data_IF_805797173130
#
_entry.id   IF_805797173130
#
_cell.length_a   1.000
_cell.length_b   1.000
_cell.length_c   1.000
_cell.angle_alpha   90.00
_cell.angle_beta   90.00
_cell.angle_gamma   90.00
#
_symmetry.space_group_name_H-M   'P 1'
#
loop_
_entity.id
_entity.type
_entity.pdbx_description
1 polymer ?
#
# COMPACT_ATOMS: atom_id res chain seq x y z
N UNK A 1 -3.87 -8.72 -19.03
CA UNK A 1 -3.96 -10.04 -19.06
C UNK A 1 -4.63 -10.08 -18.22
N UNK A 2 -5.55 -11.72 -18.28
CA UNK A 2 -6.62 -12.04 -17.19
C UNK A 2 -5.58 -12.66 -16.22
N UNK A 3 -6.19 -12.56 -14.73
CA UNK A 3 -5.69 -13.23 -13.87
C UNK A 3 -5.10 -15.31 -13.74
N UNK A 4 -4.34 -15.62 -13.40
CA UNK A 4 -4.35 -17.10 -13.31
C UNK A 4 -5.31 -17.39 -12.50
N UNK A 5 -5.60 -18.82 -12.08
CA UNK A 5 -6.52 -19.31 -10.89
C UNK A 5 -5.48 -18.99 -9.82
N UNK A 6 -4.28 -19.42 -9.79
CA UNK A 6 -3.38 -19.12 -8.36
C UNK A 6 -3.22 -18.35 -8.46
N UNK A 7 -3.31 -17.03 -8.95
CA UNK A 7 -3.32 -15.66 -8.65
C UNK A 7 -4.55 -15.02 -8.27
N UNK A 8 -5.74 -15.34 -8.77
CA UNK A 8 -6.79 -15.00 -8.19
C UNK A 8 -7.16 -15.81 -6.94
N UNK A 9 -6.80 -16.97 -6.57
CA UNK A 9 -7.14 -17.55 -4.94
C UNK A 9 -5.89 -16.74 -3.72
N UNK A 10 -4.81 -16.60 -4.55
CA UNK A 10 -3.88 -15.30 -4.00
C UNK A 10 -4.87 -14.07 -3.35
N UNK A 11 -5.31 -13.54 -3.92
CA UNK A 11 -6.47 -12.19 -4.41
C UNK A 11 -7.32 -12.44 -3.17
N UNK A 12 -8.09 -13.45 -3.37
CA UNK A 12 -9.31 -13.80 -2.56
C UNK A 12 -8.93 -14.20 -1.03
N UNK A 13 -7.76 -14.44 -0.97
CA UNK A 13 -7.26 -15.08 0.40
C UNK A 13 -6.59 -13.76 0.55
N UNK A 14 -5.99 -13.02 0.52
CA UNK A 14 -5.40 -11.97 0.84
C UNK A 14 -6.49 -10.66 0.88
N UNK A 15 -7.69 -10.69 0.49
CA UNK A 15 -8.75 -9.62 1.04
C UNK A 15 -9.21 -10.67 2.62
N UNK A 16 -8.82 -11.33 3.27
CA UNK A 16 -9.57 -11.92 4.39
C UNK A 16 -8.76 -11.67 4.78
N UNK A 17 -7.51 -10.74 4.86
CA UNK A 17 -6.44 -10.62 6.33
C UNK A 17 -5.38 -9.38 6.44
N UNK A 18 -5.50 -9.19 4.83
CA UNK A 18 -4.48 -8.77 4.08
C UNK A 18 -2.92 -8.74 4.73
N UNK A 19 -3.03 -10.25 4.86
CA UNK A 19 -1.51 -11.04 4.82
C UNK A 19 -1.21 -11.37 3.79
N UNK A 20 0.05 -10.92 2.75
CA UNK A 20 0.66 -11.71 1.96
C UNK A 20 1.05 -12.79 2.10
N UNK A 21 1.90 -13.35 2.96
CA UNK A 21 2.30 -14.57 3.48
C UNK A 21 1.42 -15.58 3.59
N UNK A 22 0.61 -15.47 4.48
CA UNK A 22 -0.30 -16.38 4.58
C UNK A 22 -1.28 -16.40 3.36
N UNK A 23 -1.73 -15.45 3.04
CA UNK A 23 -2.60 -15.64 1.38
C UNK A 23 -1.38 -16.43 0.58
N UNK A 24 -0.42 -16.20 0.07
CA UNK A 24 0.40 -17.02 -0.37
C UNK A 24 0.70 -18.44 -0.07
N UNK A 25 0.81 -18.62 1.08
CA UNK A 25 0.28 -20.11 1.88
C UNK A 25 -1.27 -20.62 1.53
N UNK A 26 -2.11 -20.25 1.59
CA UNK A 26 -3.24 -20.46 1.66
C UNK A 26 -3.70 -20.80 -0.16
N UNK A 27 -3.19 -19.70 -0.55
CA UNK A 27 -3.40 -20.12 -2.66
C UNK A 27 -2.64 -20.98 -3.12
N UNK A 28 -1.20 -22.09 -2.24
CA UNK A 28 -0.69 -22.94 -2.69
C UNK A 28 0.49 -22.97 -3.39
N UNK A 29 1.10 -21.95 -2.78
CA UNK A 29 2.97 -21.43 -3.19
C UNK A 29 3.73 -22.04 -2.33
N UNK A 30 4.46 -22.54 -2.26
CA UNK A 30 5.65 -23.11 -1.47
C UNK A 30 5.65 -22.11 0.20
N UNK A 31 5.31 -22.81 1.15
CA UNK A 31 5.76 -22.45 2.28
C UNK A 31 7.14 -21.23 2.32
N UNK A 32 7.76 -22.44 2.13
CA UNK A 32 9.89 -21.41 2.09
C UNK A 32 9.37 -20.49 1.35
N UNK A 33 9.23 -20.16 0.51
CA UNK A 33 9.28 -18.85 0.19
C UNK A 33 7.82 -17.71 -0.42
N UNK A 34 7.01 -17.96 0.42
CA UNK A 34 5.68 -17.54 0.74
C UNK A 34 5.20 -16.01 1.05
N UNK A 35 6.59 -15.38 1.81
CA UNK A 35 6.74 -14.10 2.23
C UNK A 35 7.44 -13.36 0.92
N UNK A 36 8.10 -14.10 -0.27
CA UNK A 36 8.87 -13.27 -1.02
C UNK A 36 7.70 -12.84 -2.17
N UNK A 37 6.96 -14.41 -2.49
CA UNK A 37 5.54 -14.86 -3.37
C UNK A 37 4.62 -13.80 -3.07
N UNK A 38 4.34 -13.50 -2.42
CA UNK A 38 3.13 -12.56 -1.71
C UNK A 38 3.80 -10.94 -2.18
N UNK A 39 4.62 -11.01 -1.82
CA UNK A 39 5.36 -9.53 -1.60
C UNK A 39 5.53 -9.08 -3.43
N UNK A 40 5.81 -10.22 -3.67
CA UNK A 40 6.40 -10.23 -5.58
C UNK A 40 4.83 -10.34 -6.26
N UNK A 41 3.75 -10.98 -5.89
CA UNK A 41 2.35 -10.78 -6.16
C UNK A 41 1.82 -9.57 -5.96
N UNK A 42 1.67 -8.96 -5.14
CA UNK A 42 0.95 -7.47 -4.77
C UNK A 42 2.11 -6.65 -5.62
N UNK A 43 3.29 -6.61 -6.22
CA UNK A 43 4.35 -5.49 -7.52
C UNK A 43 3.01 -6.08 -8.54
N UNK A 44 2.75 -7.22 -8.71
CA UNK A 44 2.09 -7.34 -10.26
C UNK A 44 0.68 -6.88 -10.44
N UNK A 45 1.04 -5.68 -11.90
CA UNK A 45 0.03 -4.78 -12.12
C UNK A 45 -1.56 -5.46 -12.12
N UNK A 46 -1.12 -6.47 -12.42
CA UNK A 46 -3.08 -7.04 -12.50
C UNK A 46 -3.39 -7.74 -11.40
N UNK A 47 -2.19 -8.05 -10.26
CA UNK A 47 -3.04 -8.25 -8.81
C UNK A 47 -3.40 -7.19 -8.36
N UNK A 48 -2.03 -6.26 -8.40
CA UNK A 48 -2.46 -4.77 -7.65
C UNK A 48 -3.39 -4.15 -7.81
N UNK A 49 -4.48 -4.27 -9.40
CA UNK A 49 -5.36 -3.46 -9.87
C UNK A 49 -6.23 -4.34 -9.31
N UNK A 50 -6.64 -5.49 -8.95
CA UNK A 50 -7.39 -6.62 -9.13
C UNK A 50 -8.38 -6.36 -7.39
N UNK A 51 -6.99 -5.89 -6.09
CA UNK A 51 -6.99 -5.99 -4.82
C UNK A 51 -7.53 -4.85 -4.77
N UNK A 52 -6.88 -3.27 -5.34
CA UNK A 52 -7.60 -2.10 -5.30
C UNK A 52 -9.29 -1.80 -5.83
N UNK A 53 -9.49 -2.72 -6.75
CA UNK A 53 -10.84 -2.71 -7.03
C UNK A 53 -11.84 -3.30 -5.91
N UNK A 54 -11.24 -4.18 -5.60
CA UNK A 54 -12.20 -5.11 -4.46
C UNK A 54 -12.25 -4.67 -3.19
N UNK A 55 -10.87 -3.82 -2.79
CA UNK A 55 -11.02 -2.70 -1.70
C UNK A 55 -12.24 -1.78 -1.66
N UNK A 56 -12.55 -1.52 -2.96
CA UNK A 56 -13.08 0.04 -3.36
C UNK A 56 -14.42 -0.36 -3.25
N UNK A 57 -15.01 -1.77 -4.04
CA UNK A 57 -15.92 -2.26 -4.06
C UNK A 57 -16.60 -2.83 -2.43
N UNK A 58 -16.07 -3.20 -1.48
CA UNK A 58 -15.91 -3.50 -0.13
C UNK A 58 -16.32 -2.18 0.69
N UNK A 59 -15.43 -1.28 0.31
CA UNK A 59 -15.70 0.21 0.79
C UNK A 59 -17.27 0.82 0.11
N UNK A 60 -17.54 0.43 -1.02
CA UNK A 60 -19.01 0.73 -1.34
C UNK A 60 -20.31 0.22 -1.23
N UNK A 61 -19.42 -1.30 -1.03
CA UNK A 61 -20.79 -1.92 -0.10
C UNK A 61 -21.00 -1.87 1.45
N UNK A 62 -19.85 -1.72 2.20
CA UNK A 62 -19.89 -1.22 3.42
C UNK A 62 -20.50 -0.59 4.07
N UNK A 63 -20.94 0.81 3.39
CA UNK A 63 -21.18 2.02 3.30
C UNK A 63 -20.06 2.46 4.12
N UNK A 64 -18.79 1.79 4.36
CA UNK A 64 -17.75 2.31 4.95
C UNK A 64 -17.00 3.35 4.62
N UNK A 65 -17.24 4.68 3.99
CA UNK A 65 -16.99 5.31 3.11
C UNK A 65 -16.01 6.49 4.63
N UNK A 66 -15.32 6.73 4.15
CA UNK A 66 -13.92 7.63 4.43
C UNK A 66 -14.96 8.62 5.45
N UNK A 67 -15.85 9.55 5.09
CA UNK A 67 -16.79 10.58 5.89
C UNK A 67 -17.52 9.22 6.71
N UNK A 68 -18.15 8.25 7.18
CA UNK A 68 -18.53 7.92 7.84
C UNK A 68 -17.73 7.07 8.82
N UNK A 69 -16.09 6.88 8.95
CA UNK A 69 -14.94 6.40 9.67
C UNK A 69 -14.57 7.56 10.14
N UNK A 70 -14.64 8.73 9.77
CA UNK A 70 -14.43 10.22 10.55
C UNK A 70 -15.62 10.66 11.16
N UNK A 71 -16.35 10.01 11.01
CA UNK A 71 -18.15 10.54 12.04
C UNK A 71 -17.89 9.56 13.14
N UNK A 72 -17.33 8.44 12.98
CA UNK A 72 -17.70 7.61 13.83
C UNK A 72 -15.89 8.15 14.61
N UNK A 73 -14.63 8.17 14.51
CA UNK A 73 -14.46 8.41 15.46
C UNK A 73 -14.24 9.79 15.95
N UNK A 74 -14.65 10.88 15.56
CA UNK A 74 -15.09 12.21 15.80
C UNK A 74 -16.37 12.05 16.97
N UNK A 75 -17.15 10.90 16.85
CA UNK A 75 -18.01 10.63 17.90
C UNK A 75 -17.18 9.82 18.64
N UNK A 76 -16.50 9.27 18.79
CA UNK A 76 -15.37 8.74 20.09
C UNK A 76 -14.28 9.71 20.26
N UNK A 77 -14.19 10.53 19.98
CA UNK A 77 -13.09 11.28 20.50
C UNK A 77 -14.03 12.44 21.17
N UNK A 78 -15.11 13.10 20.35
CA UNK A 78 -15.75 14.09 21.50
C UNK A 78 -16.78 13.92 22.52
N UNK A 79 -17.15 12.23 22.28
CA UNK A 79 -18.10 11.74 23.72
C UNK A 79 -17.34 11.07 24.62
N UNK A 80 -15.82 10.89 24.22
CA UNK A 80 -15.35 10.41 25.67
C UNK A 80 -14.48 11.32 25.92
N UNK A 81 -14.77 11.92 26.88
CA UNK A 81 -13.67 13.06 27.56
C UNK A 81 -12.74 12.39 28.47
N UNK A 82 -11.97 11.28 28.33
CA UNK A 82 -10.79 10.39 28.96
C UNK A 82 -10.06 10.48 28.01
N UNK A 83 -10.16 10.68 26.57
CA UNK A 83 -8.95 10.39 25.12
C UNK A 83 -7.55 11.09 25.12
N UNK A 84 -6.37 11.13 25.55
CA UNK A 84 -5.07 11.72 25.13
C UNK A 84 -5.44 12.33 23.81
N UNK A 85 -5.18 13.49 24.09
CA UNK A 85 -4.92 14.07 22.61
C UNK A 85 -3.63 13.98 21.74
N UNK A 86 -2.65 12.98 21.94
CA UNK A 86 -1.78 12.53 21.26
C UNK A 86 -2.08 11.28 20.55
N UNK A 87 -3.48 10.23 20.90
CA UNK A 87 -4.26 9.49 20.59
C UNK A 87 -5.06 9.83 18.91
N UNK A 88 -5.71 10.97 19.51
CA UNK A 88 -6.29 11.82 18.31
C UNK A 88 -5.97 12.30 17.26
N UNK A 89 -4.31 12.18 17.50
CA UNK A 89 -3.81 12.86 16.22
C UNK A 89 -2.87 11.34 15.94
N UNK A 90 -2.93 10.53 16.60
CA UNK A 90 -1.88 9.30 15.70
C UNK A 90 -3.00 8.70 15.06
N UNK A 91 -4.77 8.74 15.09
CA UNK A 91 -5.38 8.55 14.38
C UNK A 91 -5.90 9.12 13.12
N UNK A 92 -5.62 10.51 13.26
CA UNK A 92 -5.41 11.51 12.02
C UNK A 92 -4.34 11.54 11.08
N UNK A 93 -3.31 11.07 11.26
CA UNK A 93 -2.12 11.10 10.96
C UNK A 93 -2.29 9.40 10.05
N UNK A 94 -2.61 8.27 10.21
CA UNK A 94 -3.21 7.21 9.88
C UNK A 94 -4.49 7.51 8.49
N UNK A 95 -5.33 7.79 8.67
CA UNK A 95 -6.09 7.98 7.97
C UNK A 95 -5.65 8.83 6.60
N UNK A 96 -4.80 10.46 6.74
CA UNK A 96 -4.28 10.90 6.04
C UNK A 96 -3.44 10.35 5.08
N UNK A 97 -2.45 9.32 5.73
CA UNK A 97 -1.50 8.38 5.03
C UNK A 97 -2.60 7.95 3.96
N UNK A 98 -3.43 6.89 4.46
CA UNK A 98 -4.77 6.03 4.07
C UNK A 98 -5.66 6.55 2.55
N UNK A 99 -5.55 7.79 2.96
CA UNK A 99 -6.20 8.85 1.98
C UNK A 99 -5.29 9.56 0.79
N UNK A 100 -3.52 9.31 1.39
CA UNK A 100 -2.52 9.33 -0.01
C UNK A 100 -2.44 11.22 0.43
N UNK A 101 -3.29 11.99 1.27
CA UNK A 101 -3.19 13.44 1.22
C UNK A 101 -1.59 13.32 1.57
N UNK A 102 -0.98 13.07 1.84
CA UNK A 102 0.86 13.22 1.95
C UNK A 102 1.17 12.10 0.72
N UNK A 103 1.60 13.13 0.10
CA UNK A 103 2.16 13.33 -1.58
C UNK A 103 4.08 13.56 -1.01
N UNK A 104 4.06 12.55 -0.46
CA UNK A 104 6.02 12.62 -0.60
C UNK A 104 6.44 12.75 -1.71
N UNK A 105 6.80 13.99 -1.66
CA UNK A 105 7.79 15.04 -3.16
C UNK A 105 8.98 14.79 -2.66
N UNK A 106 9.76 13.59 -3.18
CA UNK A 106 10.79 12.77 -3.09
C UNK A 106 11.42 14.25 -3.75
N UNK A 107 12.23 15.05 -4.13
CA UNK A 107 12.99 16.30 -4.56
C UNK A 107 14.62 15.46 -5.02
N UNK A 108 14.70 14.71 -5.93
CA UNK A 108 15.96 14.54 -5.78
C UNK A 108 16.82 15.52 -6.51
N UNK A 109 17.45 16.83 -5.79
CA UNK A 109 18.68 17.44 -6.51
C UNK A 109 19.87 16.58 -5.87
N UNK A 110 19.98 15.97 -7.15
CA UNK A 110 21.46 15.35 -7.15
C UNK A 110 22.12 16.47 -8.03
N UNK A 111 23.02 16.82 -7.28
CA UNK A 111 24.16 17.45 -7.77
C UNK A 111 25.33 16.98 -8.66
N UNK A 112 25.03 16.25 -9.72
CA UNK A 112 25.53 15.71 -10.88
C UNK A 112 26.86 16.34 -10.81
N UNK A 113 28.14 16.62 -10.73
CA UNK A 113 29.40 16.60 -10.79
C UNK A 113 29.81 15.78 -11.85
N UNK A 114 29.56 16.55 -13.19
CA UNK A 114 30.01 16.50 -14.42
C UNK A 114 31.74 16.49 -14.49
N UNK A 115 32.14 15.67 -13.91
CA UNK A 115 33.41 15.44 -14.52
C UNK A 115 33.95 15.47 -15.66
N UNK A 116 33.82 16.05 -16.74
CA UNK A 116 34.81 16.01 -18.29
C UNK A 116 36.25 15.71 -18.25
N UNK A 117 35.58 14.36 -18.71
CA UNK A 117 37.56 13.37 -18.83
C UNK A 117 37.77 14.04 -20.53
N UNK A 118 38.73 14.66 -21.11
CA UNK A 118 39.13 15.49 -22.35
C UNK A 118 40.16 13.98 -22.63
N UNK A 119 39.01 12.85 -23.53
CA UNK A 119 39.75 11.52 -23.89
C UNK A 119 40.01 12.12 -25.27
N UNK A 120 41.11 12.80 -25.27
CA UNK A 120 41.67 13.16 -27.04
C UNK A 120 43.07 13.13 -26.49
N UNK A 121 43.78 11.88 -26.34
CA UNK A 121 45.20 11.50 -27.25
C UNK A 121 45.72 12.40 -28.19
N UNK A 122 46.59 13.43 -28.14
CA UNK A 122 47.24 13.84 -29.20
C UNK A 122 47.96 12.72 -29.47
N UNK A 123 47.70 12.28 -30.95
CA UNK A 123 48.93 11.62 -31.57
C UNK A 123 49.23 12.38 -32.31
N UNK A 124 50.43 13.41 -31.88
CA UNK A 124 51.70 13.47 -32.72
C UNK A 124 52.93 12.76 -32.88
#
# INVERSE_FOLDING_TARGET
MALTAKQQKFVDEYMIDLNATQAAIRAGYSEKTASETGYENLRKPQIAEEVAKRQQKHAEKAEMTVEWVLQQYKDIILNTKDIDPNVARGALDSVAKHLGMFKERIEHSGNLGVTIVDDIRGKS
#
